data_IF_944369439272
#
_entry.id   IF_944369439272
#
_cell.length_a   1.000
_cell.length_b   1.000
_cell.length_c   1.000
_cell.angle_alpha   90.00
_cell.angle_beta   90.00
_cell.angle_gamma   90.00
#
_symmetry.space_group_name_H-M   'P 1'
#
loop_
_entity.id
_entity.type
_entity.pdbx_description
1 polymer ?
#
# COMPACT_ATOMS: atom_id res chain seq x y z
N UNK A 1 -46.68 45.07 -27.51
CA UNK A 1 -45.01 45.29 -27.49
C UNK A 1 -44.60 44.45 -26.23
N UNK A 2 -44.35 43.02 -26.40
CA UNK A 2 -42.63 43.36 -26.63
C UNK A 2 -42.10 42.77 -24.99
N UNK A 3 -42.15 41.00 -25.21
CA UNK A 3 -41.21 40.34 -24.92
C UNK A 3 -39.73 40.94 -24.76
N UNK A 4 -38.38 40.39 -23.93
CA UNK A 4 -37.83 39.57 -23.04
C UNK A 4 -37.20 39.50 -21.89
N UNK A 5 -37.05 38.66 -21.15
CA UNK A 5 -35.44 38.17 -20.48
C UNK A 5 -35.43 38.70 -19.03
N UNK A 6 -35.13 37.68 -18.17
CA UNK A 6 -34.05 37.42 -18.20
C UNK A 6 -34.29 35.94 -17.05
N UNK A 7 -33.58 34.89 -17.92
CA UNK A 7 -33.41 33.25 -17.21
C UNK A 7 -32.67 32.94 -16.00
N UNK A 8 -32.70 32.43 -15.12
CA UNK A 8 -32.03 31.29 -15.03
C UNK A 8 -32.84 30.12 -14.50
N UNK A 9 -33.40 29.38 -15.00
CA UNK A 9 -34.46 27.91 -14.22
C UNK A 9 -33.27 26.88 -14.14
N UNK A 10 -33.18 26.36 -13.21
CA UNK A 10 -33.50 24.54 -12.90
C UNK A 10 -33.92 24.26 -13.59
N UNK A 11 -33.45 23.09 -14.41
CA UNK A 11 -34.55 22.15 -15.21
C UNK A 11 -34.10 21.00 -15.66
N UNK A 12 -34.20 19.70 -14.82
CA UNK A 12 -33.95 18.76 -15.22
C UNK A 12 -33.57 18.04 -16.68
N UNK A 13 -32.25 17.36 -16.65
CA UNK A 13 -32.51 15.90 -17.81
C UNK A 13 -31.75 14.99 -17.61
N UNK A 14 -31.68 13.64 -17.92
CA UNK A 14 -30.99 12.60 -17.64
C UNK A 14 -29.43 12.42 -18.13
N UNK A 15 -28.61 11.85 -17.39
CA UNK A 15 -27.51 11.39 -17.77
C UNK A 15 -26.51 10.13 -16.82
N UNK A 16 -27.13 9.49 -16.39
CA UNK A 16 -26.83 8.99 -15.35
C UNK A 16 -26.13 7.80 -16.20
N UNK A 17 -26.06 7.80 -17.80
CA UNK A 17 -25.46 6.46 -18.76
C UNK A 17 -24.44 6.65 -19.70
N UNK A 18 -23.54 7.80 -19.53
CA UNK A 18 -22.59 8.11 -20.00
C UNK A 18 -21.11 8.58 -19.75
N UNK A 19 -20.94 7.43 -18.56
CA UNK A 19 -19.19 7.67 -18.18
C UNK A 19 -18.54 6.32 -18.75
N UNK A 20 -19.47 5.22 -19.17
CA UNK A 20 -18.97 4.09 -19.61
C UNK A 20 -18.32 3.82 -21.02
N UNK A 21 -18.71 4.90 -21.71
CA UNK A 21 -19.27 4.40 -23.55
C UNK A 21 -18.21 5.90 -23.69
N UNK A 22 -17.31 6.07 -24.74
CA UNK A 22 -16.60 7.05 -25.51
C UNK A 22 -15.43 7.63 -24.89
N UNK A 23 -14.98 7.57 -24.09
CA UNK A 23 -13.18 7.42 -23.91
C UNK A 23 -12.72 6.38 -24.65
N UNK A 24 -11.80 6.52 -25.91
CA UNK A 24 -10.88 5.73 -26.80
C UNK A 24 -10.04 4.90 -25.20
N UNK A 25 -10.12 4.25 -24.55
CA UNK A 25 -9.26 3.38 -23.83
C UNK A 25 -8.17 3.18 -24.93
N UNK A 26 -6.91 4.05 -25.40
CA UNK A 26 -6.06 3.80 -26.19
C UNK A 26 -5.08 4.42 -25.25
N UNK A 27 -5.10 4.88 -24.43
CA UNK A 27 -3.82 5.56 -23.57
C UNK A 27 -4.16 5.46 -22.56
N UNK A 28 -3.83 3.26 -21.36
CA UNK A 28 -3.61 3.53 -20.71
C UNK A 28 -1.70 3.80 -20.37
N UNK A 29 -1.65 4.56 -19.21
CA UNK A 29 -0.40 5.69 -19.04
C UNK A 29 0.71 4.04 -19.47
N UNK A 30 1.48 3.78 -19.98
CA UNK A 30 2.25 3.11 -20.20
C UNK A 30 3.20 2.86 -18.80
N UNK A 31 3.18 2.12 -18.26
CA UNK A 31 4.58 1.87 -17.46
C UNK A 31 5.77 2.03 -17.97
N UNK A 32 6.42 2.74 -17.40
CA UNK A 32 7.26 3.10 -18.50
C UNK A 32 8.75 2.27 -17.26
N UNK A 33 9.08 1.39 -18.46
CA UNK A 33 10.30 0.74 -18.68
C UNK A 33 10.53 -0.62 -18.07
N UNK A 34 9.98 -1.46 -17.30
CA UNK A 34 10.06 -2.78 -16.92
C UNK A 34 8.88 -3.60 -17.13
N UNK A 35 8.68 -4.66 -18.32
CA UNK A 35 7.54 -5.32 -18.43
C UNK A 35 7.99 -6.30 -17.00
N UNK A 36 6.27 -5.98 -16.72
CA UNK A 36 5.71 -6.35 -15.18
C UNK A 36 6.02 -8.44 -15.63
N UNK A 37 6.44 -8.58 -16.46
CA UNK A 37 6.64 -10.28 -16.72
C UNK A 37 6.62 -10.82 -15.79
N UNK A 38 8.08 -10.95 -14.92
CA UNK A 38 8.55 -12.13 -13.77
C UNK A 38 8.49 -11.07 -12.43
N UNK A 39 7.49 -11.27 -11.63
CA UNK A 39 7.78 -10.96 -10.51
C UNK A 39 8.77 -11.77 -9.40
N UNK A 40 8.95 -10.99 -8.95
CA UNK A 40 9.87 -11.89 -7.55
C UNK A 40 9.47 -11.84 -5.86
N UNK A 41 9.71 -12.53 -5.29
CA UNK A 41 9.76 -12.68 -3.92
C UNK A 41 10.99 -11.55 -2.71
N UNK A 42 10.14 -10.79 -2.53
CA UNK A 42 11.38 -9.80 -1.50
C UNK A 42 11.79 -10.72 0.00
N UNK A 43 13.13 -11.16 -0.55
CA UNK A 43 13.15 -11.57 1.20
C UNK A 43 14.22 -12.06 1.69
N UNK A 44 14.51 -11.08 2.78
CA UNK A 44 16.01 -10.76 3.54
C UNK A 44 16.29 -9.70 2.57
N UNK A 45 15.99 -8.87 1.96
CA UNK A 45 17.00 -7.74 1.47
C UNK A 45 16.84 -7.80 -0.40
N UNK A 46 16.79 -8.78 -1.07
CA UNK A 46 16.83 -9.64 -2.32
C UNK A 46 15.37 -9.96 -2.77
N UNK A 47 15.23 -10.03 -4.13
CA UNK A 47 14.47 -10.69 -4.81
C UNK A 47 14.74 -11.85 -5.58
N UNK A 48 14.34 -13.04 -5.31
CA UNK A 48 14.05 -14.12 -5.44
C UNK A 48 12.92 -14.98 -5.80
N UNK A 49 12.99 -16.21 -6.45
CA UNK A 49 11.85 -16.61 -7.29
C UNK A 49 11.12 -17.65 -6.26
N UNK A 50 10.72 -18.39 -6.37
CA UNK A 50 9.91 -19.42 -5.41
C UNK A 50 10.79 -20.15 -5.30
N UNK A 51 11.07 -20.95 -4.19
CA UNK A 51 11.67 -22.04 -4.02
C UNK A 51 11.64 -23.27 -4.90
N UNK A 52 10.50 -23.76 -5.09
CA UNK A 52 10.22 -25.04 -6.19
C UNK A 52 10.47 -24.50 -7.59
N UNK A 53 9.81 -22.81 -7.85
CA UNK A 53 9.98 -22.80 -9.21
C UNK A 53 8.70 -22.80 -9.84
N UNK A 54 7.52 -22.45 -9.16
CA UNK A 54 6.57 -22.75 -9.28
C UNK A 54 5.94 -20.80 -9.49
N UNK A 55 4.76 -20.49 -9.96
CA UNK A 55 4.44 -19.30 -10.77
C UNK A 55 2.84 -19.16 -10.74
N UNK A 56 2.65 -18.26 -10.52
CA UNK A 56 1.20 -17.88 -11.21
C UNK A 56 0.82 -16.71 -11.71
N UNK A 57 -0.20 -16.94 -13.01
CA UNK A 57 -0.49 -15.94 -13.76
C UNK A 57 -1.56 -14.65 -13.10
N UNK A 58 -0.68 -13.67 -13.16
CA UNK A 58 -2.01 -12.43 -12.54
C UNK A 58 -2.41 -12.20 -13.80
N UNK A 59 -3.68 -12.08 -13.73
CA UNK A 59 -4.56 -11.11 -14.73
C UNK A 59 -5.33 -9.78 -14.46
N UNK A 60 -5.31 -9.37 -15.47
CA UNK A 60 -6.31 -8.08 -15.84
C UNK A 60 -7.75 -7.94 -15.40
N UNK A 61 -8.32 -8.17 -14.48
CA UNK A 61 -10.31 -8.62 -14.72
C UNK A 61 -10.89 -8.13 -15.44
N UNK A 62 -10.45 -6.75 -16.29
CA UNK A 62 -11.57 -6.07 -17.74
C UNK A 62 -10.70 -6.85 -18.87
N UNK A 63 -9.69 -7.15 -18.99
CA UNK A 63 -9.42 -7.89 -20.54
C UNK A 63 -9.27 -9.66 -20.37
N UNK A 64 -9.03 -9.94 -19.34
CA UNK A 64 -8.83 -11.36 -19.09
C UNK A 64 -7.38 -11.42 -19.34
N UNK A 65 -6.33 -10.52 -20.05
CA UNK A 65 -4.84 -10.53 -20.56
C UNK A 65 -3.69 -11.09 -19.37
N UNK A 66 -3.08 -11.21 -19.05
CA UNK A 66 -1.78 -11.72 -18.07
C UNK A 66 -1.23 -10.53 -18.33
N UNK A 67 -0.64 -9.76 -17.31
CA UNK A 67 -0.36 -8.60 -16.89
C UNK A 67 1.00 -8.75 -16.44
N UNK A 68 1.11 -10.07 -16.13
CA UNK A 68 2.69 -9.96 -14.66
C UNK A 68 2.57 -11.62 -14.18
N UNK A 69 3.67 -12.51 -14.18
CA UNK A 69 4.04 -13.88 -13.31
C UNK A 69 4.21 -13.33 -12.04
N UNK A 70 3.76 -13.98 -11.23
CA UNK A 70 3.87 -14.15 -9.40
C UNK A 70 4.63 -15.06 -9.08
N UNK A 71 5.69 -15.18 -8.21
CA UNK A 71 6.08 -16.65 -7.63
C UNK A 71 4.56 -17.02 -6.83
N UNK A 72 4.47 -18.35 -6.97
CA UNK A 72 3.54 -19.48 -6.33
C UNK A 72 4.17 -20.24 -5.04
N UNK A 73 4.34 -18.87 -3.96
CA UNK A 73 4.63 -19.28 -2.95
C UNK A 73 4.59 -20.41 -1.86
N UNK A 74 5.53 -21.54 -1.43
CA UNK A 74 5.50 -22.06 -0.50
C UNK A 74 5.30 -22.51 0.87
N UNK A 75 5.59 -23.29 1.28
CA UNK A 75 6.02 -23.44 2.66
C UNK A 75 7.79 -23.31 3.36
N UNK A 76 8.43 -23.41 2.08
CA UNK A 76 9.99 -23.16 2.31
C UNK A 76 10.02 -21.85 1.73
N UNK A 77 9.20 -20.88 1.22
CA UNK A 77 9.51 -19.49 1.40
C UNK A 77 8.99 -19.19 1.61
N UNK A 78 7.62 -19.06 2.93
CA UNK A 78 7.11 -18.54 4.13
C UNK A 78 8.63 -18.78 5.32
N UNK A 79 9.21 -19.69 5.56
CA UNK A 79 10.26 -20.28 6.58
C UNK A 79 11.27 -19.12 6.32
N UNK A 80 11.70 -19.65 4.97
CA UNK A 80 13.01 -18.48 4.51
C UNK A 80 12.32 -16.99 4.74
N UNK A 81 11.22 -16.34 4.65
CA UNK A 81 10.79 -14.96 4.80
C UNK A 81 11.24 -14.62 6.44
N UNK A 82 9.90 -15.85 7.75
CA UNK A 82 10.32 -15.85 9.05
C UNK A 82 11.91 -15.62 9.34
N UNK A 83 12.45 -16.46 8.66
CA UNK A 83 13.75 -16.61 9.36
C UNK A 83 14.81 -15.46 9.13
N UNK A 84 14.57 -15.22 8.01
CA UNK A 84 15.00 -13.43 7.51
C UNK A 84 14.41 -12.35 7.86
N UNK A 85 13.08 -12.06 8.82
CA UNK A 85 12.29 -11.46 9.42
C UNK A 85 13.23 -11.59 11.00
N UNK A 86 13.11 -13.01 11.07
CA UNK A 86 13.66 -13.21 12.87
C UNK A 86 15.14 -12.37 13.03
N UNK A 87 15.85 -12.72 12.36
CA UNK A 87 17.20 -12.38 11.93
C UNK A 87 17.23 -11.10 12.30
N UNK A 88 16.56 -9.69 11.66
CA UNK A 88 16.30 -8.68 11.51
C UNK A 88 15.93 -7.85 12.55
N UNK A 89 15.25 -8.39 13.45
CA UNK A 89 14.02 -8.08 14.76
C UNK A 89 14.91 -7.78 15.98
N UNK A 90 15.82 -8.04 15.46
CA UNK A 90 16.90 -7.34 16.92
C UNK A 90 17.68 -6.41 16.76
N UNK A 91 18.12 -6.07 15.65
CA UNK A 91 18.45 -4.79 14.80
C UNK A 91 17.95 -3.95 15.23
N UNK A 92 16.46 -4.26 14.64
CA UNK A 92 15.64 -3.40 13.85
C UNK A 92 14.83 -2.83 15.31
N UNK A 93 14.40 -3.20 16.46
CA UNK A 93 13.45 -3.39 17.55
C UNK A 93 14.37 -2.27 18.41
N UNK A 94 15.80 -2.71 18.01
CA UNK A 94 16.75 -1.75 18.97
C UNK A 94 16.73 -0.54 18.67
N UNK A 95 16.03 -0.29 17.33
CA UNK A 95 16.65 1.30 16.88
C UNK A 95 15.59 2.25 17.31
N UNK A 96 16.20 3.59 17.76
CA UNK A 96 15.39 4.80 18.45
C UNK A 96 13.98 5.05 17.81
N UNK A 97 13.30 5.26 17.92
CA UNK A 97 11.83 6.06 17.85
C UNK A 97 12.31 6.84 16.25
N UNK A 98 13.22 7.37 16.56
CA UNK A 98 13.60 8.73 15.43
C UNK A 98 14.24 7.72 14.18
N UNK A 99 14.79 6.58 14.24
CA UNK A 99 15.32 6.12 13.36
C UNK A 99 14.31 5.57 12.05
N UNK A 100 13.27 4.55 13.01
CA UNK A 100 12.21 3.97 12.72
C UNK A 100 11.27 4.42 12.05
N UNK A 101 11.06 5.94 12.56
CA UNK A 101 10.20 7.26 11.93
C UNK A 101 10.78 7.59 10.17
N UNK A 102 12.42 7.85 10.67
CA UNK A 102 12.88 8.35 9.48
C UNK A 102 12.84 7.27 8.18
N UNK A 103 12.99 5.94 8.72
CA UNK A 103 12.54 4.81 7.84
C UNK A 103 11.56 5.08 7.23
N UNK A 104 9.96 4.76 7.96
CA UNK A 104 8.52 5.00 7.67
C UNK A 104 8.49 6.10 6.95
N UNK A 105 9.02 7.25 7.05
CA UNK A 105 9.00 8.51 5.99
C UNK A 105 9.79 8.91 5.02
N UNK A 106 10.77 7.77 4.99
CA UNK A 106 11.69 7.44 3.27
C UNK A 106 10.47 6.71 2.68
N UNK A 107 9.82 5.76 3.24
CA UNK A 107 9.16 4.70 2.20
C UNK A 107 7.81 5.65 1.92
N UNK A 108 7.42 6.44 2.70
CA UNK A 108 6.43 7.27 2.02
C UNK A 108 6.53 8.62 0.98
N UNK A 109 7.84 9.10 1.06
CA UNK A 109 8.46 9.57 -0.09
C UNK A 109 8.92 9.02 -0.78
N UNK A 110 8.49 7.76 -1.63
CA UNK A 110 8.76 6.51 -2.45
C UNK A 110 7.56 6.40 -2.85
N UNK A 111 6.73 6.24 -2.22
CA UNK A 111 5.38 5.77 -2.45
C UNK A 111 4.90 7.79 -3.16
N UNK A 112 5.31 8.22 -2.41
CA UNK A 112 4.99 9.50 -3.19
C UNK A 112 5.29 9.72 -4.30
N UNK A 113 7.05 9.96 -4.60
CA UNK A 113 7.38 9.90 -6.05
C UNK A 113 6.36 9.32 -7.16
N UNK A 114 6.50 8.11 -6.81
CA UNK A 114 6.12 7.26 -7.82
C UNK A 114 4.68 6.76 -7.91
N UNK A 115 3.76 8.02 -7.19
CA UNK A 115 2.31 7.48 -7.44
C UNK A 115 1.63 6.97 -8.48
N UNK A 116 1.64 7.89 -9.36
CA UNK A 116 1.27 7.84 -10.90
C UNK A 116 1.39 6.26 -11.26
N UNK A 117 2.80 5.49 -11.28
CA UNK A 117 2.81 4.36 -11.90
C UNK A 117 2.50 3.31 -10.83
N UNK A 118 2.02 3.63 -9.60
CA UNK A 118 1.15 2.74 -8.29
C UNK A 118 0.00 3.31 -8.68
N UNK A 119 -0.66 3.81 -8.81
CA UNK A 119 -2.30 3.92 -9.25
C UNK A 119 -2.08 3.12 -10.91
N UNK A 120 -1.38 3.57 -11.69
CA UNK A 120 -1.62 2.64 -12.73
C UNK A 120 -1.66 1.39 -12.53
N UNK A 121 -0.59 0.99 -12.23
CA UNK A 121 -0.61 -0.68 -11.59
C UNK A 121 -2.10 -1.30 -10.71
N UNK A 122 -2.27 -0.78 -9.75
CA UNK A 122 -3.40 -0.78 -9.24
C UNK A 122 -4.48 -1.19 -9.90
N UNK A 123 -4.87 0.09 -11.11
CA UNK A 123 -6.08 -0.23 -11.67
C UNK A 123 -5.87 -1.21 -12.86
N UNK A 124 -4.72 -1.95 -13.58
CA UNK A 124 -4.86 -2.66 -14.01
C UNK A 124 -5.03 -4.20 -13.24
N UNK A 125 -4.29 -3.95 -12.10
CA UNK A 125 -4.45 -5.45 -11.19
C UNK A 125 -5.97 -5.70 -10.76
N UNK A 126 -6.28 -4.38 -10.22
CA UNK A 126 -7.96 -4.83 -9.20
C UNK A 126 -9.04 -4.38 -10.48
N UNK A 127 -8.96 -3.52 -11.36
CA UNK A 127 -10.10 -3.18 -12.33
C UNK A 127 -10.92 -2.28 -11.49
N UNK A 128 -10.68 -1.41 -10.25
CA UNK A 128 -11.30 -0.45 -9.68
C UNK A 128 -11.24 0.76 -10.82
N UNK A 129 -12.38 1.85 -10.91
CA UNK A 129 -12.41 2.64 -11.19
C UNK A 129 -11.26 3.72 -10.53
N UNK A 130 -10.49 5.04 -11.90
CA UNK A 130 -9.92 5.47 -11.26
C UNK A 130 -9.68 6.22 -9.97
N UNK A 131 -10.61 7.13 -10.04
CA UNK A 131 -11.40 7.96 -9.42
C UNK A 131 -11.05 7.24 -7.77
N UNK A 132 -11.58 5.66 -7.17
CA UNK A 132 -11.30 4.93 -6.64
C UNK A 132 -10.35 5.00 -6.01
N UNK A 133 -9.19 4.46 -6.63
CA UNK A 133 -7.68 4.23 -6.68
C UNK A 133 -6.91 5.40 -6.65
N UNK A 134 -7.07 6.81 -6.86
CA UNK A 134 -6.90 7.93 -6.27
C UNK A 134 -6.66 7.87 -5.05
N UNK A 135 -8.41 8.19 -4.21
CA UNK A 135 -8.34 8.22 -3.20
C UNK A 135 -7.66 7.04 -2.11
N UNK A 136 -7.85 5.60 -2.49
CA UNK A 136 -7.29 4.64 -1.73
C UNK A 136 -5.89 4.87 -1.99
N UNK A 137 -5.03 5.37 -2.57
CA UNK A 137 -3.64 5.79 -2.52
C UNK A 137 -3.33 7.17 -1.76
N UNK A 138 -4.22 8.08 -2.00
CA UNK A 138 -3.68 8.92 -0.69
C UNK A 138 -3.83 8.61 0.20
N UNK A 139 -5.04 7.67 0.77
CA UNK A 139 -5.13 7.51 2.24
C UNK A 139 -3.69 6.59 2.41
N UNK A 140 -3.37 5.42 1.78
CA UNK A 140 -2.45 4.83 1.75
C UNK A 140 -1.02 5.72 2.04
N UNK A 141 -0.67 6.58 1.66
CA UNK A 141 0.22 7.74 1.54
C UNK A 141 -0.14 8.67 3.11
N UNK A 142 -1.46 8.38 3.49
CA UNK A 142 -1.45 9.63 4.82
C UNK A 142 -1.09 8.37 5.78
N UNK A 143 -1.50 7.13 5.37
CA UNK A 143 -1.36 5.95 6.53
C UNK A 143 -0.04 5.57 7.17
N UNK A 144 1.11 5.57 5.78
CA UNK A 144 2.34 5.54 6.08
C UNK A 144 3.18 6.95 7.09
N UNK A 145 2.44 8.49 6.56
CA UNK A 145 2.71 9.37 7.29
C UNK A 145 2.41 9.58 9.02
N UNK A 146 1.28 8.98 8.68
CA UNK A 146 0.28 9.22 10.52
C UNK A 146 1.16 7.88 11.24
N UNK A 147 1.50 6.66 10.68
CA UNK A 147 2.35 5.81 11.68
C UNK A 147 3.73 5.72 11.77
N UNK A 148 4.51 6.64 10.45
CA UNK A 148 5.95 7.22 10.92
C UNK A 148 5.68 8.45 11.87
N UNK A 149 5.04 8.51 12.31
CA UNK A 149 4.67 10.05 13.43
C UNK A 149 4.61 9.66 14.53
N UNK A 150 3.25 8.86 14.54
CA UNK A 150 2.68 7.75 15.79
C UNK A 150 3.37 7.09 16.56
N UNK A 151 4.52 6.56 15.97
CA UNK A 151 5.58 5.64 16.91
C UNK A 151 6.64 6.91 17.81
N UNK A 152 5.87 7.51 17.00
CA UNK A 152 6.92 8.56 18.40
C UNK A 152 6.49 8.98 19.65
N UNK A 153 4.72 9.02 20.02
CA UNK A 153 4.03 9.42 20.39
C UNK A 153 3.49 8.37 21.35
N UNK A 154 4.09 7.15 21.62
CA UNK A 154 3.34 6.23 22.53
C UNK A 154 3.44 6.81 24.12
N UNK A 155 2.03 6.67 23.97
CA UNK A 155 1.58 7.20 25.51
C UNK A 155 1.68 6.21 26.56
N UNK A 156 2.29 6.77 28.03
CA UNK A 156 1.93 5.40 29.01
C UNK A 156 1.50 6.19 30.31
N UNK A 157 1.55 5.69 31.19
CA UNK A 157 1.39 5.97 32.80
C UNK A 157 3.04 6.55 32.92
N UNK A 158 3.12 7.76 33.87
CA UNK A 158 4.11 8.08 34.31
C UNK A 158 5.08 7.16 35.44
N UNK A 159 6.14 6.84 35.10
CA UNK A 159 6.93 5.79 36.19
C UNK A 159 6.79 6.54 37.46
N UNK A 160 6.53 5.75 38.86
CA UNK A 160 6.33 6.18 39.85
C UNK A 160 6.99 4.69 40.96
N UNK A 161 6.82 5.30 41.89
CA UNK A 161 6.64 4.74 43.27
C UNK A 161 5.54 4.20 43.90
N UNK A 162 5.01 2.67 43.98
CA UNK A 162 4.09 2.36 44.15
C UNK A 162 4.62 1.34 45.89
N UNK A 163 5.53 1.07 46.26
CA UNK A 163 6.22 0.27 47.10
C UNK A 163 7.27 1.20 47.27
N UNK A 164 7.85 1.12 48.45
CA UNK A 164 9.38 1.52 48.88
C UNK A 164 10.67 0.98 48.41
N UNK A 165 11.36 1.94 47.47
CA UNK A 165 12.59 1.42 47.18
C UNK A 165 12.25 1.14 46.11
N UNK A 166 11.33 0.97 44.88
CA UNK A 166 10.94 0.48 43.84
C UNK A 166 10.26 1.28 42.96
N UNK A 167 10.68 1.33 41.63
CA UNK A 167 10.34 2.05 40.32
C UNK A 167 9.18 1.36 39.69
N UNK A 168 8.54 1.30 39.57
CA UNK A 168 7.47 1.09 38.24
C UNK A 168 6.92 1.49 37.35
N UNK A 169 7.33 1.27 35.94
CA UNK A 169 6.47 1.99 34.61
C UNK A 169 6.11 0.62 33.97
N UNK A 170 5.34 1.53 32.92
CA UNK A 170 4.50 0.97 31.73
C UNK A 170 5.45 0.78 30.45
N UNK A 171 6.01 -0.27 29.87
CA UNK A 171 6.63 -0.39 28.19
C UNK A 171 5.79 -1.18 27.61
N UNK A 172 5.84 -0.37 26.88
CA UNK A 172 5.22 -0.99 25.23
C UNK A 172 6.62 -1.62 24.55
N UNK A 173 6.55 -2.73 24.08
CA UNK A 173 7.75 -3.42 23.30
C UNK A 173 7.22 -3.96 21.54
N UNK A 174 7.99 -4.03 20.86
CA UNK A 174 6.98 -4.37 19.63
C UNK A 174 7.17 -5.69 19.71
N UNK A 175 6.10 -6.77 18.98
CA UNK A 175 6.03 -8.06 19.58
C UNK A 175 6.59 -8.97 18.98
N UNK A 176 7.33 -9.09 17.91
CA UNK A 176 8.07 -9.55 17.31
C UNK A 176 8.38 -9.66 15.46
N UNK A 177 8.28 -10.99 15.11
CA UNK A 177 8.35 -11.10 13.29
C UNK A 177 5.94 -11.23 13.28
N UNK A 178 5.75 -10.28 12.61
CA UNK A 178 4.47 -10.32 12.50
C UNK A 178 3.96 -10.85 10.81
N UNK A 179 2.64 -11.84 11.11
CA UNK A 179 2.36 -12.35 9.56
C UNK A 179 1.43 -11.17 9.13
N UNK A 180 1.28 -10.57 7.84
CA UNK A 180 -0.55 -9.71 7.75
C UNK A 180 -0.31 -10.07 6.69
N UNK A 181 -1.69 -10.56 6.10
CA UNK A 181 -2.45 -11.00 4.82
C UNK A 181 -3.54 -10.26 4.55
N UNK A 182 -3.18 -9.33 3.19
CA UNK A 182 -4.29 -8.58 2.68
C UNK A 182 -5.43 -9.00 1.45
N UNK A 183 -6.19 -9.10 1.88
CA UNK A 183 -7.41 -9.41 0.57
C UNK A 183 -7.20 -8.13 -1.12
N UNK A 184 -7.59 -8.78 -1.88
CA UNK A 184 -7.53 -8.05 -3.01
C UNK A 184 -8.69 -6.81 -3.17
N UNK A 185 -9.13 -6.46 -2.32
CA UNK A 185 -10.31 -5.43 -2.72
C UNK A 185 -10.05 -4.36 -2.23
#
# INVERSE_FOLDING_TARGET
MSEPNNRIGCAARGSQQYCCQNREFTNTPAVKGKQLQDLANFIGGAWVPAHDGATDEVLDPATGAVIATAPASGEADVDAAVAAARGAFGEWSAKTPRQRSEALHAVADAIEANMDELRALECANVGKPVSIIEFEMDLTLDNWRFFASAGRFLEGKAAGEYEAGYTSMIRRDPLGVIGSIAPWN
#
